data_IF_998509711849
#
_entry.id   IF_998509711849
#
_cell.length_a   1.000
_cell.length_b   1.000
_cell.length_c   1.000
_cell.angle_alpha   90.00
_cell.angle_beta   90.00
_cell.angle_gamma   90.00
#
_symmetry.space_group_name_H-M   'P 1'
#
loop_
_entity.id
_entity.type
_entity.pdbx_description
1 polymer ?
#
# COMPACT_ATOMS: atom_id res chain seq x y z
N UNK A 1 16.44 -8.39 16.22
CA UNK A 1 14.79 -7.69 16.23
C UNK A 1 14.87 -6.58 17.16
N UNK A 2 13.73 -6.18 16.58
CA UNK A 2 13.18 -4.33 17.29
C UNK A 2 11.85 -4.43 18.75
N UNK A 3 11.93 -4.23 19.47
CA UNK A 3 10.52 -4.14 20.08
C UNK A 3 9.68 -2.85 19.87
N UNK A 4 8.14 -2.91 19.00
CA UNK A 4 7.69 -1.86 18.99
C UNK A 4 6.38 -2.03 20.22
N UNK A 5 6.28 -1.08 20.41
CA UNK A 5 4.97 -0.82 21.89
C UNK A 5 4.17 -0.27 20.92
N UNK A 6 2.83 -0.23 21.18
CA UNK A 6 1.37 0.53 20.79
C UNK A 6 0.28 0.07 21.57
N UNK A 7 -0.76 0.82 21.64
CA UNK A 7 -1.98 0.83 22.69
C UNK A 7 -2.65 0.67 21.41
N UNK A 8 -3.68 -0.40 21.81
CA UNK A 8 -4.76 -1.21 20.99
C UNK A 8 -5.56 -0.93 21.96
N UNK A 9 -7.22 -0.40 21.57
CA UNK A 9 -8.39 -0.76 22.27
C UNK A 9 -8.79 -2.25 23.03
N UNK A 10 -9.35 -2.56 23.75
CA UNK A 10 -9.38 -3.88 24.77
C UNK A 10 -10.49 -4.66 23.37
N UNK A 11 -11.20 -4.27 23.00
CA UNK A 11 -12.10 -4.97 21.85
C UNK A 11 -11.29 -5.23 20.83
N UNK A 12 -9.94 -4.67 20.39
CA UNK A 12 -9.58 -5.49 19.45
C UNK A 12 -8.44 -6.11 19.93
N UNK A 13 -7.88 -5.71 21.20
CA UNK A 13 -6.92 -6.57 21.78
C UNK A 13 -7.49 -8.37 22.07
N UNK A 14 -8.77 -8.27 22.10
CA UNK A 14 -9.69 -9.51 22.19
C UNK A 14 -9.89 -9.99 20.70
N UNK A 15 -9.96 -9.24 19.66
CA UNK A 15 -10.28 -9.67 18.68
C UNK A 15 -8.84 -10.70 17.90
N UNK A 16 -7.63 -9.97 18.32
CA UNK A 16 -6.04 -10.15 17.89
C UNK A 16 -6.21 -11.33 18.72
N UNK A 17 -6.48 -11.49 20.14
CA UNK A 17 -5.96 -13.26 20.82
C UNK A 17 -6.93 -14.19 20.29
N UNK A 18 -8.26 -14.08 20.00
CA UNK A 18 -8.79 -14.94 19.35
C UNK A 18 -8.46 -15.54 17.87
N UNK A 19 -7.82 -14.14 17.07
CA UNK A 19 -7.76 -14.60 15.16
C UNK A 19 -6.46 -15.64 15.56
N UNK A 20 -5.49 -15.01 16.91
CA UNK A 20 -4.19 -16.14 16.41
C UNK A 20 -4.38 -17.47 17.53
N UNK A 21 -5.09 -17.35 18.19
CA UNK A 21 -5.56 -19.09 18.82
C UNK A 21 -6.67 -19.70 18.05
N UNK A 22 -6.94 -19.02 17.19
CA UNK A 22 -7.78 -19.90 16.03
C UNK A 22 -6.83 -20.49 14.63
N UNK A 23 -5.59 -19.92 14.87
CA UNK A 23 -4.70 -19.81 13.61
C UNK A 23 -3.71 -20.55 14.29
N UNK A 24 -3.03 -20.74 15.08
CA UNK A 24 -2.29 -21.59 15.88
C UNK A 24 -0.93 -20.91 15.73
N UNK A 25 -0.98 -19.51 15.56
CA UNK A 25 0.06 -18.38 15.97
C UNK A 25 0.01 -17.38 17.04
N UNK A 26 1.25 -16.86 17.20
CA UNK A 26 1.46 -15.62 18.14
C UNK A 26 0.69 -14.52 17.56
N UNK A 27 0.68 -13.72 18.49
CA UNK A 27 -0.37 -12.36 18.47
C UNK A 27 0.73 -11.28 17.68
N UNK A 28 2.56 -11.65 17.66
CA UNK A 28 3.02 -11.01 17.02
C UNK A 28 3.11 -11.77 15.61
N UNK A 29 3.32 -12.85 15.21
CA UNK A 29 2.78 -13.75 14.08
C UNK A 29 1.75 -12.56 13.21
N UNK A 30 0.64 -12.91 14.07
CA UNK A 30 -0.68 -12.23 12.82
C UNK A 30 -0.62 -11.13 12.98
N UNK A 31 0.02 -10.01 13.93
CA UNK A 31 0.43 -8.57 13.71
C UNK A 31 1.16 -8.49 12.24
N UNK A 32 2.39 -9.49 12.37
CA UNK A 32 3.41 -8.80 11.12
C UNK A 32 2.54 -10.05 9.64
N UNK A 33 1.82 -10.41 9.74
CA UNK A 33 1.06 -10.84 8.56
C UNK A 33 0.02 -9.82 7.72
N UNK A 34 -0.29 -9.42 8.97
CA UNK A 34 -1.80 -8.42 8.44
C UNK A 34 -0.96 -7.08 8.08
N UNK A 35 0.31 -6.58 8.51
CA UNK A 35 1.15 -5.46 8.36
C UNK A 35 1.98 -5.69 6.50
N UNK A 36 2.24 -7.07 6.31
CA UNK A 36 2.70 -7.61 5.30
C UNK A 36 1.86 -7.30 4.44
N UNK A 37 0.36 -8.16 4.31
CA UNK A 37 -0.63 -8.51 3.79
C UNK A 37 -0.97 -6.80 3.18
N UNK A 38 -1.26 -5.84 4.20
CA UNK A 38 -1.57 -4.24 3.59
C UNK A 38 -0.60 -3.72 2.98
N UNK A 39 0.59 -4.03 2.96
CA UNK A 39 1.76 -3.47 2.66
C UNK A 39 1.99 -4.04 0.70
N UNK A 40 1.93 -5.20 0.69
CA UNK A 40 1.57 -5.84 -1.02
C UNK A 40 0.07 -5.59 -1.34
N UNK A 41 -0.99 -4.94 -0.50
CA UNK A 41 -2.21 -4.53 -1.56
C UNK A 41 -1.57 -2.93 -1.94
N UNK A 42 -1.08 -2.19 -0.50
CA UNK A 42 -0.94 -0.75 -1.21
C UNK A 42 0.53 -0.61 -2.00
N UNK A 43 0.89 -1.81 -2.86
CA UNK A 43 1.66 -1.48 -3.99
C UNK A 43 0.54 -0.74 -4.84
N UNK A 44 1.35 0.70 -5.20
CA UNK A 44 0.95 1.53 -6.53
C UNK A 44 0.40 0.62 -7.55
N UNK A 45 -1.18 0.71 -8.03
CA UNK A 45 -1.42 -0.46 -9.25
C UNK A 45 -0.22 -0.17 -10.22
N UNK A 46 0.17 -0.89 -10.64
CA UNK A 46 1.30 -1.43 -11.63
C UNK A 46 1.42 -0.78 -12.38
N UNK A 47 -0.09 -0.37 -13.13
CA UNK A 47 -0.14 0.57 -13.93
C UNK A 47 -0.16 2.23 -13.97
N UNK A 48 0.18 2.54 -12.78
CA UNK A 48 0.09 4.30 -12.36
C UNK A 48 1.12 4.76 -12.99
N UNK A 49 2.42 3.96 -12.84
CA UNK A 49 3.13 4.62 -13.42
C UNK A 49 3.08 5.02 -15.54
N UNK A 50 1.98 4.11 -15.92
CA UNK A 50 2.04 4.36 -16.98
C UNK A 50 0.80 4.89 -17.31
N UNK A 51 -0.04 6.11 -16.62
CA UNK A 51 -1.21 6.53 -16.78
C UNK A 51 -0.35 7.80 -17.48
N UNK A 52 -1.20 8.06 -18.94
CA UNK A 52 -0.57 9.06 -19.60
C UNK A 52 0.19 8.55 -20.59
N UNK A 53 1.13 7.23 -21.00
CA UNK A 53 1.59 6.31 -22.39
C UNK A 53 0.30 6.73 -22.95
N UNK A 54 0.12 7.53 -23.92
CA UNK A 54 -0.46 7.45 -25.28
C UNK A 54 0.20 7.47 -26.34
N UNK A 55 0.23 5.90 -26.95
CA UNK A 55 0.32 5.54 -28.26
C UNK A 55 0.01 6.33 -29.23
N UNK A 56 1.00 6.96 -30.07
CA UNK A 56 0.55 8.14 -31.15
C UNK A 56 1.00 9.25 -30.64
N UNK A 57 1.45 10.07 -29.19
CA UNK A 57 1.31 11.01 -29.35
C UNK A 57 2.85 11.67 -29.99
N UNK A 58 2.96 12.42 -30.99
CA UNK A 58 4.18 13.83 -31.44
C UNK A 58 4.92 13.38 -30.28
N UNK A 59 6.42 12.73 -31.00
CA UNK A 59 7.70 12.07 -30.26
C UNK A 59 8.23 13.69 -29.42
N UNK A 60 7.88 14.53 -30.05
CA UNK A 60 8.39 16.30 -29.91
C UNK A 60 7.19 17.14 -28.67
N UNK A 61 5.96 16.14 -28.28
CA UNK A 61 4.76 16.77 -27.56
C UNK A 61 5.36 17.36 -26.39
N UNK A 62 6.39 16.40 -25.22
CA UNK A 62 6.63 17.63 -24.31
C UNK A 62 7.72 18.68 -24.40
N UNK A 63 8.05 18.94 -25.79
CA UNK A 63 8.66 20.62 -26.08
C UNK A 63 7.53 21.69 -26.27
N UNK A 64 6.58 21.50 -26.90
CA UNK A 64 5.08 22.37 -26.75
C UNK A 64 4.75 22.27 -25.74
N UNK A 65 4.46 21.56 -24.75
CA UNK A 65 3.70 22.24 -23.66
C UNK A 65 3.50 23.69 -22.75
N UNK A 66 4.42 24.23 -23.21
CA UNK A 66 4.23 25.85 -23.01
C UNK A 66 3.12 26.43 -24.21
N UNK A 67 3.34 26.24 -25.26
CA UNK A 67 2.42 26.73 -26.20
C UNK A 67 1.18 26.36 -26.26
N UNK A 68 1.30 25.37 -25.48
CA UNK A 68 -0.32 24.46 -25.57
C UNK A 68 -1.11 25.00 -24.33
N UNK A 69 -0.51 25.30 -23.33
CA UNK A 69 -1.48 25.28 -22.02
C UNK A 69 -1.21 26.39 -21.55
N UNK A 70 -0.38 27.58 -21.86
CA UNK A 70 -0.20 28.89 -21.41
C UNK A 70 -1.14 30.02 -22.30
N UNK A 71 -1.93 29.44 -23.46
CA UNK A 71 -2.93 30.34 -24.22
C UNK A 71 -3.58 30.95 -23.37
#
# INVERSE_FOLDING_TARGET
MVLKKFLVPDAMDRKIRRLAKKRGMSQSALIIDAVEALLASRQPDRLTPFVGVIKGAPPNLSESVDEVVYR
#
